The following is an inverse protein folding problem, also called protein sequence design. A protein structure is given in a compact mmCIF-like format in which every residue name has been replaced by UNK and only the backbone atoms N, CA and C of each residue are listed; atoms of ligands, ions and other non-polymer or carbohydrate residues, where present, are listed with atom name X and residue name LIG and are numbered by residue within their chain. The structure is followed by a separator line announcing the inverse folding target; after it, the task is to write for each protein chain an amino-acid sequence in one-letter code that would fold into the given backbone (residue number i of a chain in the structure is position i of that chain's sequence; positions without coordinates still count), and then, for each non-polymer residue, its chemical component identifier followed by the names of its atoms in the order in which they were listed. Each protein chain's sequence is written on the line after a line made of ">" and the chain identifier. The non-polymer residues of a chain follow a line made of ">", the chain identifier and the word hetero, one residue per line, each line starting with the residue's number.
data_IF_520848621041
#
_entry.id   IF_520848621041
#
_cell.length_a   1.000
_cell.length_b   1.000
_cell.length_c   1.000
_cell.angle_alpha   90.00
_cell.angle_beta   90.00
_cell.angle_gamma   90.00
#
_symmetry.space_group_name_H-M   'P 1'
#
loop_
_entity.id
_entity.type
_entity.pdbx_description
1 polymer ?
#
# COMPACT_ATOMS: atom_id res chain seq x y z
N UNK A 1 -63.32 -84.08 32.47
CA UNK A 1 -62.74 -82.57 31.28
C UNK A 1 -62.82 -81.81 32.11
N UNK A 2 -61.41 -80.81 32.17
CA UNK A 2 -61.23 -79.40 32.29
C UNK A 2 -61.69 -78.84 33.52
N UNK A 3 -60.75 -78.35 34.94
CA UNK A 3 -60.51 -76.93 35.42
C UNK A 3 -59.26 -76.32 35.42
N UNK A 4 -58.75 -75.98 34.39
CA UNK A 4 -57.48 -75.12 34.87
C UNK A 4 -57.57 -73.29 34.99
N UNK A 5 -57.35 -72.38 35.63
CA UNK A 5 -57.08 -70.97 35.73
C UNK A 5 -56.35 -70.20 34.70
N UNK A 6 -57.16 -69.54 34.22
CA UNK A 6 -56.35 -68.11 33.76
C UNK A 6 -56.71 -66.84 34.09
N UNK A 7 -55.29 -66.01 34.79
CA UNK A 7 -55.06 -65.63 35.32
C UNK A 7 -54.97 -63.89 34.18
N UNK A 8 -55.70 -63.01 34.88
CA UNK A 8 -55.94 -61.65 33.78
C UNK A 8 -55.39 -60.66 34.48
N UNK A 9 -54.29 -60.13 33.64
CA UNK A 9 -53.21 -59.03 34.46
C UNK A 9 -53.58 -57.92 33.02
N UNK A 10 -54.35 -57.12 33.62
CA UNK A 10 -54.35 -55.23 33.09
C UNK A 10 -52.34 -54.81 33.18
N UNK A 11 -52.37 -54.44 32.10
CA UNK A 11 -50.89 -53.93 31.36
C UNK A 11 -51.77 -52.18 31.60
N UNK A 12 -51.77 -51.33 32.26
CA UNK A 12 -51.57 -50.44 31.78
C UNK A 12 -51.27 -49.33 31.22
N UNK A 13 -51.17 -48.90 29.88
CA UNK A 13 -50.51 -48.22 28.83
C UNK A 13 -50.75 -46.82 29.40
N UNK A 14 -49.96 -45.90 30.05
CA UNK A 14 -49.50 -44.62 29.71
C UNK A 14 -49.00 -44.22 28.25
N UNK A 15 -49.87 -43.11 27.68
CA UNK A 15 -49.24 -43.22 26.73
C UNK A 15 -48.89 -41.14 26.87
N UNK A 16 -47.81 -41.05 27.57
CA UNK A 16 -47.79 -39.48 27.37
C UNK A 16 -47.57 -38.54 26.30
N UNK A 17 -48.06 -37.60 25.71
CA UNK A 17 -47.45 -37.02 24.97
C UNK A 17 -46.19 -36.10 25.13
N UNK A 18 -45.30 -37.28 23.70
CA UNK A 18 -44.15 -36.92 23.53
C UNK A 18 -43.63 -35.31 22.91
N UNK A 19 -43.67 -34.54 23.43
CA UNK A 19 -43.33 -33.43 23.04
C UNK A 19 -41.82 -33.26 22.40
N UNK A 20 -41.95 -33.89 21.14
CA UNK A 20 -41.03 -33.38 20.28
C UNK A 20 -40.45 -31.96 20.33
N UNK A 21 -39.43 -31.91 21.11
CA UNK A 21 -38.92 -30.66 20.91
C UNK A 21 -38.06 -30.54 19.26
N UNK A 22 -39.04 -29.82 18.42
CA UNK A 22 -38.14 -29.65 17.16
C UNK A 22 -37.29 -28.28 17.23
N UNK A 23 -36.02 -28.58 17.32
CA UNK A 23 -35.00 -27.87 17.25
C UNK A 23 -34.98 -27.59 15.55
N UNK A 24 -35.68 -26.44 15.38
CA UNK A 24 -35.72 -25.72 13.85
C UNK A 24 -34.24 -25.53 14.03
N UNK A 25 -33.70 -26.22 12.84
CA UNK A 25 -32.56 -26.02 12.17
C UNK A 25 -31.98 -24.53 11.84
N UNK A 26 -31.47 -23.74 12.49
CA UNK A 26 -31.60 -22.39 12.17
C UNK A 26 -30.62 -22.12 10.81
N UNK A 27 -31.32 -21.27 10.18
CA UNK A 27 -31.19 -21.51 8.81
C UNK A 27 -29.55 -20.38 8.60
N UNK A 28 -29.10 -21.10 7.75
CA UNK A 28 -27.50 -20.72 6.91
C UNK A 28 -27.22 -19.26 7.34
N UNK A 29 -26.19 -18.73 7.90
CA UNK A 29 -26.30 -17.42 8.11
C UNK A 29 -25.33 -16.98 6.99
N UNK A 30 -25.63 -15.67 5.55
CA UNK A 30 -24.50 -15.78 4.55
C UNK A 30 -24.38 -14.35 4.68
N UNK A 31 -23.16 -13.81 5.01
CA UNK A 31 -22.22 -12.91 5.62
C UNK A 31 -21.23 -12.66 3.94
N UNK A 32 -21.55 -11.20 3.52
CA UNK A 32 -20.55 -10.60 2.51
C UNK A 32 -19.57 -9.47 2.94
N UNK A 33 -18.79 -9.86 2.90
CA UNK A 33 -17.54 -8.77 3.00
C UNK A 33 -16.71 -8.20 1.49
N UNK A 34 -16.76 -7.27 1.42
CA UNK A 34 -16.14 -6.27 0.10
C UNK A 34 -14.94 -5.80 1.07
N UNK A 35 -13.52 -5.41 -0.15
CA UNK A 35 -12.68 -5.23 0.79
C UNK A 35 -12.00 -4.49 -0.32
N UNK A 36 -10.70 -3.40 0.02
CA UNK A 36 -9.56 -2.79 -0.89
C UNK A 36 -8.75 -2.60 -0.36
N UNK A 37 -7.42 -2.41 -1.47
CA UNK A 37 -5.92 -2.33 -0.53
C UNK A 37 -5.64 -1.27 -1.39
N UNK A 38 -4.44 -0.67 -1.17
CA UNK A 38 -3.94 0.28 -2.10
C UNK A 38 -4.41 1.14 -2.91
N UNK A 39 -5.43 1.77 -2.36
CA UNK A 39 -6.20 2.64 -3.26
C UNK A 39 -5.47 3.50 -3.57
N UNK A 40 -4.51 4.07 -3.11
CA UNK A 40 -3.01 5.38 -3.21
C UNK A 40 -3.93 6.86 -3.58
N UNK A 41 -5.16 6.94 -3.03
CA UNK A 41 -5.65 8.20 -3.24
C UNK A 41 -6.24 8.35 -4.92
N UNK A 42 -6.51 7.32 -5.66
CA UNK A 42 -6.68 6.85 -6.84
C UNK A 42 -8.68 6.98 -7.04
N UNK A 43 -8.71 8.42 -6.40
CA UNK A 43 -10.43 9.36 -6.17
C UNK A 43 -11.26 8.86 -7.89
N UNK A 44 -10.16 8.93 -8.80
CA UNK A 44 -11.46 9.16 -10.32
C UNK A 44 -10.56 8.45 -11.05
N UNK A 45 -11.00 8.05 -12.13
CA UNK A 45 -10.52 6.44 -12.89
C UNK A 45 -9.88 6.97 -13.86
N UNK A 46 -8.80 5.81 -14.09
CA UNK A 46 -7.75 6.48 -15.22
C UNK A 46 -8.15 5.41 -16.50
N UNK A 47 -8.54 5.23 -17.79
CA UNK A 47 -8.93 5.35 -18.99
C UNK A 47 -10.01 4.08 -18.18
N UNK A 48 -10.76 4.49 -18.13
CA UNK A 48 -12.27 3.83 -17.26
C UNK A 48 -11.70 2.56 -16.38
N UNK A 49 -10.80 2.73 -15.96
CA UNK A 49 -9.97 1.91 -14.64
C UNK A 49 -10.12 2.29 -13.22
N UNK A 50 -10.87 1.61 -12.76
CA UNK A 50 -11.04 2.47 -10.91
C UNK A 50 -11.83 3.53 -10.40
N UNK A 51 -11.46 4.13 -9.80
CA UNK A 51 -12.24 5.41 -8.95
C UNK A 51 -13.41 4.89 -7.45
N UNK A 52 -13.18 5.93 -7.16
CA UNK A 52 -13.86 5.80 -5.83
C UNK A 52 -15.44 5.89 -5.67
N UNK A 53 -15.94 6.20 -6.67
CA UNK A 53 -17.21 6.57 -7.76
C UNK A 53 -17.83 5.02 -8.33
N UNK A 54 -16.98 4.42 -8.91
CA UNK A 54 -16.58 2.99 -9.35
C UNK A 54 -16.72 1.97 -8.55
N UNK A 55 -15.92 2.09 -7.59
CA UNK A 55 -15.67 1.23 -6.30
C UNK A 55 -17.11 1.06 -5.23
N UNK A 56 -17.63 2.10 -5.34
CA UNK A 56 -19.18 2.42 -4.38
C UNK A 56 -19.88 1.84 -4.84
N UNK A 57 -19.90 1.95 -6.20
CA UNK A 57 -21.43 1.06 -7.00
C UNK A 57 -21.42 -0.42 -6.95
N UNK A 58 -20.24 -0.69 -7.14
CA UNK A 58 -19.66 -2.55 -6.89
C UNK A 58 -19.91 -2.89 -5.03
N UNK A 59 -19.28 -2.23 -4.67
CA UNK A 59 -19.48 -2.54 -2.88
C UNK A 59 -21.18 -2.38 -2.71
N UNK A 60 -21.93 -1.21 -3.40
CA UNK A 60 -23.42 -0.90 -3.12
C UNK A 60 -24.13 -2.56 -3.54
N UNK A 61 -24.04 -2.45 -4.79
CA UNK A 61 -24.65 -3.71 -5.55
C UNK A 61 -24.13 -5.15 -5.06
N UNK A 62 -23.31 -5.61 -4.33
CA UNK A 62 -22.64 -6.48 -2.92
C UNK A 62 -23.81 -6.65 -2.17
N UNK A 63 -24.77 -5.32 -1.68
CA UNK A 63 -25.06 -5.55 -0.28
C UNK A 63 -24.54 -5.97 1.11
N UNK A 64 -23.59 -5.43 1.07
CA UNK A 64 -22.08 -5.96 2.44
C UNK A 64 -22.70 -6.28 3.29
N UNK A 65 -22.01 -6.49 4.31
CA UNK A 65 -22.54 -6.78 5.62
C UNK A 65 -21.25 -6.05 6.52
N UNK A 66 -19.95 -5.96 5.64
CA UNK A 66 -18.94 -5.57 6.14
C UNK A 66 -18.53 -4.90 5.29
N UNK A 67 -17.56 -3.82 4.65
CA UNK A 67 -16.45 -3.37 3.98
C UNK A 67 -14.98 -3.06 4.55
N UNK A 68 -13.56 -3.65 4.22
CA UNK A 68 -12.79 -3.68 5.08
C UNK A 68 -11.71 -3.15 3.67
N UNK A 69 -10.73 -2.14 4.54
CA UNK A 69 -9.54 -1.47 3.23
C UNK A 69 -7.84 -2.14 4.30
N UNK A 70 -6.93 -2.65 3.54
CA UNK A 70 -5.65 -3.19 3.83
C UNK A 70 -4.64 -1.74 4.12
N UNK A 71 -5.38 -0.70 4.09
CA UNK A 71 -3.89 0.54 4.21
C UNK A 71 -3.20 0.92 3.08
N UNK A 72 -2.68 1.85 2.91
CA UNK A 72 -2.55 2.56 1.90
C UNK A 72 -3.56 3.51 0.92
N UNK A 73 -4.34 4.06 2.09
CA UNK A 73 -5.58 5.34 1.60
C UNK A 73 -4.88 6.25 0.46
N UNK A 74 -4.24 6.87 1.00
CA UNK A 74 -3.91 8.42 0.76
C UNK A 74 -2.74 9.00 -0.43
N UNK A 75 -1.23 8.78 -0.53
CA UNK A 75 -0.18 9.17 -1.39
C UNK A 75 -0.10 8.19 -2.92
N UNK A 76 -0.94 8.88 -3.74
CA UNK A 76 -0.15 8.25 -5.01
C UNK A 76 -1.08 9.57 -6.15
N UNK A 77 -1.80 10.18 -5.91
CA UNK A 77 -2.26 11.17 -7.08
C UNK A 77 -2.61 12.34 -6.42
N UNK A 78 -2.15 13.47 -7.18
CA UNK A 78 -2.19 14.50 -6.85
C UNK A 78 -3.63 15.34 -6.65
N UNK A 79 -4.82 14.78 -6.78
CA UNK A 79 -5.61 15.32 -6.16
C UNK A 79 -5.98 14.74 -4.89
N UNK A 80 -5.41 13.35 -3.89
CA UNK A 80 -5.30 13.24 -2.68
C UNK A 80 -4.29 13.94 -2.07
N UNK A 81 -3.21 13.93 -2.79
CA UNK A 81 -1.73 14.89 -2.29
C UNK A 81 -1.83 16.32 -1.87
N UNK A 82 -2.96 17.08 -2.76
CA UNK A 82 -3.06 18.37 -2.48
C UNK A 82 -4.04 18.59 -1.26
N UNK A 83 -4.85 17.55 -1.05
CA UNK A 83 -5.90 17.66 0.22
C UNK A 83 -5.55 16.88 1.48
N UNK A 84 -4.35 16.04 1.27
CA UNK A 84 -3.43 15.62 1.92
C UNK A 84 -4.99 14.64 2.54
N UNK A 85 -5.77 13.71 1.77
CA UNK A 85 -6.10 12.37 1.95
C UNK A 85 -7.42 12.68 2.44
N UNK A 86 -8.32 13.74 2.59
CA UNK A 86 -9.81 14.15 2.85
C UNK A 86 -10.51 13.81 2.07
N UNK A 87 -10.85 14.29 0.82
CA UNK A 87 -11.24 13.34 0.07
C UNK A 87 -11.73 12.15 0.34
N UNK A 88 -10.49 11.46 0.24
CA UNK A 88 -10.26 9.70 0.40
C UNK A 88 -11.35 9.43 1.55
N UNK A 89 -10.70 9.98 2.61
CA UNK A 89 -11.98 10.04 3.86
C UNK A 89 -13.23 10.05 3.74
N UNK A 90 -13.33 11.74 3.31
CA UNK A 90 -15.22 11.50 2.55
C UNK A 90 -16.13 10.63 1.93
N UNK A 91 -15.24 10.17 0.91
CA UNK A 91 -15.53 8.72 0.23
C UNK A 91 -15.66 7.70 1.19
N UNK A 92 -14.46 7.32 1.49
CA UNK A 92 -15.06 6.29 2.28
C UNK A 92 -15.99 6.05 3.70
N UNK A 93 -16.14 7.34 3.90
CA UNK A 93 -17.48 7.59 4.51
C UNK A 93 -18.42 7.71 4.47
N UNK A 94 -18.57 7.62 2.86
CA UNK A 94 -20.08 7.59 2.42
C UNK A 94 -20.51 6.07 1.86
N UNK A 95 -19.40 5.36 1.83
CA UNK A 95 -19.50 3.99 0.88
C UNK A 95 -19.86 3.29 2.12
N UNK A 96 -19.46 3.22 3.31
CA UNK A 96 -19.62 2.62 4.54
C UNK A 96 -18.46 1.96 5.40
N UNK A 97 -17.56 1.79 4.86
CA UNK A 97 -16.52 1.20 5.46
C UNK A 97 -16.59 0.77 7.06
N UNK A 98 -16.72 -0.29 7.43
CA UNK A 98 -16.42 -0.73 9.02
C UNK A 98 -14.84 -0.52 9.27
N UNK A 99 -13.95 -0.85 8.76
CA UNK A 99 -12.52 -0.33 8.74
C UNK A 99 -11.86 0.02 8.08
N UNK A 100 -10.57 0.63 8.31
CA UNK A 100 -9.61 0.60 7.63
C UNK A 100 -7.98 0.22 8.05
N UNK A 101 -6.80 0.07 7.54
CA UNK A 101 -5.50 -0.73 8.36
C UNK A 101 -4.55 0.67 7.96
N UNK A 102 -3.64 0.66 8.88
CA UNK A 102 -2.41 1.88 8.56
C UNK A 102 -1.48 1.10 8.01
N UNK A 103 -1.25 1.33 6.78
CA UNK A 103 0.09 1.55 5.42
C UNK A 103 0.90 1.76 6.13
N UNK A 104 2.10 1.93 5.18
CA UNK A 104 3.16 2.92 5.39
C UNK A 104 3.18 4.52 5.06
N UNK A 105 2.21 4.33 3.82
CA UNK A 105 1.86 5.95 3.23
C UNK A 105 0.89 6.86 4.08
N UNK A 106 0.22 6.08 4.96
CA UNK A 106 -0.29 6.89 6.02
C UNK A 106 0.15 7.70 6.54
N UNK A 107 1.85 7.78 6.84
CA UNK A 107 2.41 9.25 7.34
C UNK A 107 3.10 9.80 6.51
N UNK A 108 2.69 10.21 5.23
CA UNK A 108 3.48 10.75 4.24
C UNK A 108 3.37 12.15 4.35
N UNK A 109 2.22 12.75 4.99
CA UNK A 109 1.59 14.12 5.13
C UNK A 109 2.19 14.58 6.67
N UNK A 110 2.67 13.14 7.50
CA UNK A 110 3.03 13.84 8.70
C UNK A 110 2.13 13.35 9.49
N UNK A 111 2.43 13.17 10.88
CA UNK A 111 1.25 12.68 12.15
C UNK A 111 0.61 13.35 12.22
N UNK A 112 0.85 14.90 12.42
CA UNK A 112 -0.74 15.68 12.86
C UNK A 112 -1.91 15.68 11.72
N UNK A 113 -1.43 15.41 10.01
CA UNK A 113 -2.44 15.56 9.55
C UNK A 113 -3.15 14.03 9.32
N UNK A 114 -2.25 12.73 9.92
CA UNK A 114 -2.36 11.63 9.99
C UNK A 114 -3.80 11.72 10.89
N UNK A 115 -3.45 12.47 12.29
CA UNK A 115 -4.40 12.63 13.41
C UNK A 115 -5.70 13.03 12.94
N UNK A 116 -5.72 14.40 12.13
CA UNK A 116 -6.51 15.27 11.41
C UNK A 116 -7.36 14.04 10.76
N UNK A 117 -7.30 12.97 9.90
CA UNK A 117 -7.93 12.37 9.02
C UNK A 117 -8.31 11.13 9.58
N UNK A 118 -7.67 10.58 10.90
CA UNK A 118 -8.52 9.43 11.73
C UNK A 118 -9.49 10.05 12.53
N UNK A 119 -9.69 11.60 13.10
CA UNK A 119 -11.20 11.76 13.30
C UNK A 119 -11.67 12.59 12.26
N UNK A 120 -11.26 12.50 11.17
CA UNK A 120 -12.48 12.96 10.01
C UNK A 120 -13.22 11.37 9.46
N UNK A 121 -12.43 10.15 9.92
CA UNK A 121 -12.74 8.54 9.78
C UNK A 121 -14.35 8.40 10.56
N UNK A 122 -14.88 7.71 10.29
CA UNK A 122 -16.42 7.43 10.80
C UNK A 122 -16.18 5.69 11.11
N UNK A 123 -14.93 5.53 10.72
CA UNK A 123 -14.38 3.47 11.22
C UNK A 123 -13.34 3.99 11.85
N UNK A 124 -13.03 2.97 12.44
CA UNK A 124 -11.84 2.75 12.93
C UNK A 124 -10.87 2.42 12.38
N UNK A 125 -9.38 3.00 12.28
CA UNK A 125 -8.32 2.71 11.75
C UNK A 125 -7.18 1.94 12.58
N UNK A 126 -6.56 0.81 11.62
CA UNK A 126 -6.27 -0.11 13.24
C UNK A 126 -4.75 -0.57 12.54
N UNK A 127 -3.66 -0.81 13.48
CA UNK A 127 -2.50 -1.64 13.86
C UNK A 127 -2.41 -1.70 14.91
N UNK A 128 -2.26 -3.03 15.60
CA UNK A 128 -2.07 -3.89 16.63
C UNK A 128 -0.58 -3.56 16.71
N UNK A 129 0.52 -3.53 16.03
CA UNK A 129 1.74 -3.53 15.68
C UNK A 129 2.41 -2.32 15.91
N UNK A 130 1.64 -1.16 15.33
CA UNK A 130 2.32 0.38 16.38
C UNK A 130 2.44 0.83 17.62
N UNK A 131 3.30 0.89 18.17
CA UNK A 131 3.72 1.68 19.36
C UNK A 131 3.56 3.13 18.92
N UNK A 132 2.56 3.51 19.04
CA UNK A 132 2.51 5.17 18.62
C UNK A 132 1.91 6.35 19.37
N UNK A 133 1.91 7.56 19.59
CA UNK A 133 1.34 8.49 20.28
C UNK A 133 0.24 9.48 19.59
N UNK A 134 -0.36 8.82 18.65
CA UNK A 134 -1.43 8.69 17.84
C UNK A 134 -2.47 7.88 18.60
N UNK A 135 -3.60 8.70 19.67
CA UNK A 135 -4.50 7.53 20.10
C UNK A 135 -5.63 7.61 19.05
N UNK A 136 -5.65 7.87 18.29
CA UNK A 136 -6.83 7.22 17.31
C UNK A 136 -6.59 6.24 16.71
N UNK A 137 -5.41 5.47 16.59
CA UNK A 137 -4.97 4.51 15.99
C UNK A 137 -5.42 3.32 17.20
N UNK A 138 -5.97 2.48 16.71
CA UNK A 138 -6.38 1.42 17.57
C UNK A 138 -5.67 -0.11 17.19
N UNK A 139 -5.50 -0.83 18.05
CA UNK A 139 -5.16 -2.00 17.33
C UNK A 139 -6.03 -3.24 17.07
N UNK A 140 -7.29 -2.78 16.96
CA UNK A 140 -8.44 -3.84 16.90
C UNK A 140 -10.25 -3.37 17.01
N UNK A 141 -10.80 -3.80 16.50
CA UNK A 141 -12.04 -3.65 16.35
C UNK A 141 -13.10 -5.03 16.90
N UNK A 142 -14.31 -4.65 17.02
CA UNK A 142 -15.06 -5.62 17.15
C UNK A 142 -16.65 -5.92 16.57
N UNK A 143 -17.20 -5.90 15.39
CA UNK A 143 -18.26 -5.86 14.74
C UNK A 143 -19.63 -6.42 14.67
N UNK A 144 -20.48 -6.66 15.09
CA UNK A 144 -21.46 -7.79 14.79
C UNK A 144 -22.45 -7.66 13.70
N UNK A 145 -22.55 -8.16 13.00
CA UNK A 145 -23.04 -8.71 11.47
C UNK A 145 -24.09 -9.98 11.61
N UNK A 146 -25.00 -9.62 11.29
CA UNK A 146 -26.14 -10.86 11.28
C UNK A 146 -25.66 -11.74 12.49
N UNK A 147 -26.39 -11.21 13.61
CA UNK A 147 -25.71 -11.71 15.08
C UNK A 147 -24.08 -12.81 15.11
N UNK A 148 -23.15 -12.78 14.09
CA UNK A 148 -21.89 -13.09 14.28
C UNK A 148 -20.53 -11.88 14.54
N UNK A 149 -20.35 -12.27 15.93
CA UNK A 149 -19.26 -11.17 16.37
C UNK A 149 -17.77 -11.34 15.39
N UNK A 150 -17.37 -10.18 14.88
CA UNK A 150 -15.96 -10.27 13.44
C UNK A 150 -15.19 -9.39 14.76
N UNK A 151 -13.89 -10.09 15.06
CA UNK A 151 -12.64 -9.45 15.66
C UNK A 151 -11.56 -9.04 14.50
N UNK A 152 -11.52 -7.67 13.97
CA UNK A 152 -10.97 -7.28 13.15
C UNK A 152 -9.62 -7.23 13.71
N UNK A 153 -8.16 -7.26 13.49
CA UNK A 153 -6.84 -6.68 14.13
C UNK A 153 -6.34 -6.14 12.53
N UNK A 154 -5.62 -4.91 13.06
CA UNK A 154 -4.60 -4.51 12.30
C UNK A 154 -3.52 -4.72 11.83
N UNK A 155 -2.46 -4.60 10.85
CA UNK A 155 -1.10 -4.64 10.85
C UNK A 155 -0.65 -4.14 9.77
N UNK A 156 0.73 -3.53 10.39
CA UNK A 156 1.32 -2.71 9.23
C UNK A 156 2.75 -3.17 8.76
N UNK A 157 3.52 -3.03 7.63
CA UNK A 157 4.60 -4.00 7.42
C UNK A 157 5.25 -2.83 8.18
N UNK A 158 6.52 -5.04 9.03
CA UNK A 158 7.93 -3.98 9.41
C UNK A 158 9.19 -3.22 9.04
N UNK A 159 8.36 -3.13 7.40
CA UNK A 159 9.55 -2.37 6.23
C UNK A 159 8.97 -1.11 6.94
N UNK A 160 8.14 -0.26 6.96
CA UNK A 160 7.94 1.17 7.40
C UNK A 160 8.69 1.59 7.73
N UNK A 161 9.63 1.51 8.81
CA UNK A 161 10.75 1.84 9.10
C UNK A 161 11.96 2.29 8.19
N UNK A 162 11.56 1.40 6.71
CA UNK A 162 12.40 1.86 5.77
C UNK A 162 11.92 2.65 4.12
N UNK A 163 10.17 2.26 4.42
CA UNK A 163 9.57 2.48 3.31
C UNK A 163 8.78 4.20 3.58
N UNK A 164 8.55 4.35 4.52
CA UNK A 164 8.76 5.62 4.87
C UNK A 164 9.32 6.92 5.27
N UNK A 165 9.79 8.32 5.24
CA UNK A 165 10.71 9.13 5.72
C UNK A 165 10.78 9.13 7.50
N UNK A 166 12.08 8.69 7.84
CA UNK A 166 12.22 8.82 9.42
C UNK A 166 11.98 9.93 10.27
N UNK A 167 11.27 11.22 9.34
CA UNK A 167 10.77 12.06 9.96
C UNK A 167 9.28 12.03 10.82
N UNK A 168 8.79 10.69 9.84
CA UNK A 168 7.72 11.22 9.97
C UNK A 168 7.23 9.99 11.27
N UNK A 169 8.28 8.92 11.35
CA UNK A 169 8.15 7.59 12.94
C UNK A 169 8.26 8.58 14.21
N UNK A 170 8.98 9.78 14.02
CA UNK A 170 9.11 10.12 15.40
C UNK A 170 8.51 9.43 16.69
N UNK A 171 8.70 8.78 17.26
CA UNK A 171 7.87 8.55 19.31
C UNK A 171 7.45 7.01 18.04
N UNK A 172 7.10 6.80 17.14
CA UNK A 172 6.22 5.48 16.51
C UNK A 172 7.64 4.37 16.45
N UNK A 173 7.16 3.03 17.10
CA UNK A 173 8.16 1.83 16.74
C UNK A 173 7.02 0.70 16.41
N UNK A 174 7.66 0.27 15.04
CA UNK A 174 6.83 -1.15 14.87
C UNK A 174 7.56 -2.22 15.44
N UNK A 175 6.44 -2.66 15.94
CA UNK A 175 6.90 -4.36 16.66
C UNK A 175 6.36 -5.68 15.66
N UNK A 176 7.30 -6.24 15.59
CA UNK A 176 7.10 -7.95 14.92
C UNK A 176 5.79 -8.20 15.21
N UNK A 177 5.11 -8.73 13.90
CA UNK A 177 3.89 -9.18 13.50
C UNK A 177 3.35 -9.90 14.53
N UNK A 178 3.90 -11.09 14.42
CA UNK A 178 3.33 -12.42 15.27
C UNK A 178 3.99 -12.26 16.28
N UNK A 179 4.14 -11.45 17.20
CA UNK A 179 4.63 -10.94 18.54
C UNK A 179 2.79 -10.42 18.76
N UNK A 180 2.86 -9.02 18.20
CA UNK A 180 1.78 -8.02 18.02
C UNK A 180 1.10 -9.01 18.26
N UNK A 181 0.14 -9.71 17.20
CA UNK A 181 -1.09 -10.56 16.84
C UNK A 181 -0.90 -11.39 18.52
N UNK A 182 0.10 -11.89 18.68
CA UNK A 182 0.28 -12.73 20.24
C UNK A 182 -0.41 -12.56 21.25
N UNK A 183 -0.13 -11.20 21.47
CA UNK A 183 -0.67 -10.08 22.49
C UNK A 183 -1.95 -9.96 22.46
N UNK A 184 -2.59 -9.10 21.33
CA UNK A 184 -4.15 -9.22 21.13
C UNK A 184 -4.93 -9.86 20.85
N UNK A 185 -4.79 -11.15 20.34
CA UNK A 185 -5.34 -12.54 20.16
C UNK A 185 -5.91 -12.74 21.23
N UNK A 186 -5.98 -12.95 22.33
CA UNK A 186 -6.38 -13.78 23.48
C UNK A 186 -7.84 -13.17 23.94
N UNK A 187 -7.66 -11.46 24.05
CA UNK A 187 -8.43 -10.62 24.13
C UNK A 187 -9.94 -10.88 22.78
N UNK A 188 -9.01 -10.58 21.74
CA UNK A 188 -10.03 -10.38 20.45
C UNK A 188 -10.90 -12.12 20.62
N UNK A 189 -10.13 -13.08 20.55
CA UNK A 189 -10.65 -14.18 21.01
C UNK A 189 -12.01 -14.55 21.64
N UNK A 190 -11.94 -13.90 23.15
CA UNK A 190 -13.49 -13.66 24.29
C UNK A 190 -14.28 -13.03 23.02
N UNK A 191 -13.74 -11.71 22.58
CA UNK A 191 -15.37 -11.06 22.08
C UNK A 191 -16.01 -11.18 20.83
N UNK A 192 -15.09 -12.26 20.05
CA UNK A 192 -15.60 -12.77 19.04
C UNK A 192 -15.83 -14.59 18.63
N UNK A 193 -16.82 -14.07 17.03
CA UNK A 193 -17.30 -15.54 17.04
C UNK A 193 -15.96 -15.76 15.66
N UNK A 194 -15.66 -15.20 14.84
CA UNK A 194 -14.62 -14.70 13.62
C UNK A 194 -13.49 -13.97 13.84
N UNK A 195 -12.34 -14.09 13.67
CA UNK A 195 -11.52 -13.10 13.66
C UNK A 195 -10.86 -13.32 11.56
N UNK A 196 -10.35 -11.49 11.56
CA UNK A 196 -10.09 -11.37 10.26
C UNK A 196 -8.96 -10.09 10.76
N UNK A 197 -7.66 -10.57 10.13
CA UNK A 197 -6.55 -9.51 10.25
C UNK A 197 -6.70 -8.80 8.99
N UNK A 198 -6.53 -7.39 8.84
CA UNK A 198 -6.73 -6.54 7.53
C UNK A 198 -4.99 -6.10 7.72
N UNK A 199 -4.79 -6.32 6.58
CA UNK A 199 -2.97 -6.61 7.24
C UNK A 199 -2.16 -5.53 5.87
N UNK A 200 -1.31 -4.47 6.06
CA UNK A 200 -0.80 -4.16 5.04
C UNK A 200 1.02 -4.66 5.40
N UNK A 201 0.58 -5.71 5.01
CA UNK A 201 1.94 -6.72 4.83
C UNK A 201 2.56 -7.19 3.80
N UNK A 202 4.00 -7.66 3.81
CA UNK A 202 4.82 -8.29 2.82
C UNK A 202 4.06 -9.27 2.77
N UNK A 203 4.17 -10.60 1.73
CA UNK A 203 3.71 -11.75 1.27
C UNK A 203 4.42 -12.20 2.23
N UNK A 204 5.68 -12.17 2.92
CA UNK A 204 5.99 -13.05 4.18
C UNK A 204 5.56 -13.01 5.07
N UNK A 205 5.64 -11.75 5.51
CA UNK A 205 4.78 -11.73 6.89
C UNK A 205 3.49 -12.03 6.94
N UNK A 206 2.77 -12.08 6.01
CA UNK A 206 1.39 -12.63 5.40
C UNK A 206 1.30 -14.23 6.05
N UNK A 207 2.67 -15.19 5.40
CA UNK A 207 2.55 -16.41 5.86
C UNK A 207 2.89 -16.82 6.76
N UNK A 208 3.75 -15.89 7.59
CA UNK A 208 4.80 -15.66 8.99
C UNK A 208 3.12 -15.61 9.91
N UNK A 209 2.12 -14.66 9.70
CA UNK A 209 0.85 -14.60 10.64
C UNK A 209 0.08 -15.80 10.34
N UNK A 210 -0.37 -16.02 8.74
CA UNK A 210 -1.51 -17.25 9.16
C UNK A 210 -0.90 -18.72 9.48
N UNK A 211 0.52 -18.68 9.31
CA UNK A 211 1.06 -20.29 10.15
C UNK A 211 1.12 -20.48 11.62
N UNK A 212 1.74 -18.73 12.20
CA UNK A 212 1.78 -18.73 13.21
C UNK A 212 0.33 -18.84 14.22
N UNK A 213 -0.92 -18.49 13.64
CA UNK A 213 -2.84 -18.84 13.84
C UNK A 213 -3.20 -18.96 12.96
N UNK A 214 -3.00 -20.45 12.54
CA UNK A 214 -4.38 -21.38 11.84
C UNK A 214 -5.67 -20.61 11.98
N UNK A 215 -5.75 -20.31 13.40
CA UNK A 215 -7.30 -19.83 13.76
C UNK A 215 -7.73 -18.92 13.37
N UNK A 216 -7.15 -17.68 12.77
CA UNK A 216 -6.93 -16.72 11.66
C UNK A 216 -7.23 -17.28 10.28
N UNK A 217 -8.60 -17.56 10.43
CA UNK A 217 -9.25 -17.89 8.74
C UNK A 217 -9.16 -16.80 7.50
N UNK A 218 -9.05 -15.67 7.71
CA UNK A 218 -9.05 -14.60 6.82
C UNK A 218 -8.30 -13.65 6.75
N UNK A 219 -7.24 -13.37 6.05
CA UNK A 219 -6.52 -12.21 5.83
C UNK A 219 -6.54 -11.13 5.00
N UNK A 220 -6.99 -9.96 5.09
CA UNK A 220 -7.28 -9.04 4.27
C UNK A 220 -6.04 -8.07 3.68
N UNK A 221 -5.26 -8.71 3.04
CA UNK A 221 -4.12 -8.39 2.40
C UNK A 221 -3.71 -6.92 1.67
N UNK A 222 -3.16 -5.96 1.77
CA UNK A 222 -2.22 -5.03 0.76
C UNK A 222 -1.02 -5.23 0.57
N UNK A 223 -0.41 -4.19 0.11
CA UNK A 223 1.46 -3.44 0.05
C UNK A 223 2.09 -4.04 -0.93
N UNK A 224 1.87 -5.26 -1.03
CA UNK A 224 2.10 -6.20 -2.76
C UNK A 224 1.39 -5.99 -3.87
N UNK A 225 1.01 -5.15 -4.04
CA UNK A 225 0.67 -4.28 -5.66
C UNK A 225 0.44 -5.42 -6.84
N UNK A 226 0.99 -6.05 -6.72
CA UNK A 226 0.70 -7.04 -8.36
C UNK A 226 0.08 -8.77 -7.35
N UNK A 227 0.09 -8.76 -6.34
CA UNK A 227 -0.06 -10.01 -5.77
C UNK A 227 -2.07 -9.80 -5.66
N UNK A 228 -2.53 -10.69 -6.05
CA UNK A 228 -3.82 -10.90 -6.52
C UNK A 228 -4.38 -11.70 -5.74
N UNK A 229 -5.18 -11.94 -4.72
CA UNK A 229 -6.10 -12.83 -4.12
C UNK A 229 -7.40 -13.61 -4.93
N UNK A 230 -8.20 -14.67 -4.35
CA UNK A 230 -7.70 -15.41 -2.97
C UNK A 230 -6.29 -16.21 -3.20
N UNK A 231 -5.56 -16.22 -2.64
CA UNK A 231 -4.43 -17.26 -1.90
C UNK A 231 -4.70 -18.05 -0.81
N UNK A 232 -4.35 -19.52 -0.84
CA UNK A 232 -4.97 -20.11 0.84
C UNK A 232 -3.78 -20.66 0.86
N UNK A 233 -3.39 -20.67 1.80
CA UNK A 233 -2.15 -20.87 3.01
C UNK A 233 -2.95 -21.82 4.03
N UNK A 234 -2.53 -23.01 3.67
CA UNK A 234 -3.25 -23.79 4.66
C UNK A 234 -4.90 -23.88 4.91
N UNK A 235 -5.40 -23.27 5.90
CA UNK A 235 -6.67 -22.97 6.30
C UNK A 235 -7.03 -21.51 5.97
N UNK A 236 -5.93 -21.11 6.28
CA UNK A 236 -6.02 -19.22 6.24
C UNK A 236 -6.35 -18.43 4.39
N UNK A 237 -7.46 -18.25 3.85
CA UNK A 237 -7.52 -17.14 3.10
C UNK A 237 -7.02 -15.97 3.34
N UNK A 238 -6.01 -15.93 1.93
CA UNK A 238 -5.47 -14.08 1.93
C UNK A 238 -6.35 -13.37 0.78
N UNK A 239 -7.00 -12.40 0.80
CA UNK A 239 -7.18 -12.12 -0.31
C UNK A 239 -6.90 -10.36 -0.37
N UNK A 240 -6.06 -10.68 -1.39
CA UNK A 240 -5.56 -8.51 -2.13
C UNK A 240 -6.19 -8.64 -3.16
N UNK A 241 -6.62 -7.18 -3.78
CA UNK A 241 -7.08 -6.36 -4.75
C UNK A 241 -6.06 -5.89 -5.78
N UNK A 242 -4.59 -5.61 -5.54
CA UNK A 242 -3.92 -5.25 -6.33
C UNK A 242 -3.32 -3.78 -5.41
N UNK A 243 -3.72 -3.11 -6.73
CA UNK A 243 -3.66 -1.90 -5.95
C UNK A 243 -4.19 -0.23 -7.27
N UNK A 244 -4.32 0.96 -6.41
CA UNK A 244 -5.52 1.83 -7.69
C UNK A 244 -6.59 1.69 -7.70
N UNK A 245 -7.19 1.00 -7.00
CA UNK A 245 -8.49 0.27 -7.02
C UNK A 245 -9.20 -0.52 -8.37
N UNK A 246 -8.03 -1.05 -8.86
CA UNK A 246 -8.26 -1.53 -10.07
C UNK A 246 -9.30 -2.80 -9.85
N UNK A 247 -8.98 -3.69 -8.91
CA UNK A 247 -10.42 -4.51 -8.46
C UNK A 247 -11.04 -4.29 -7.18
N UNK A 248 -12.39 -4.84 -6.62
CA UNK A 248 -12.83 -4.59 -5.48
C UNK A 248 -12.99 -6.08 -5.00
N UNK A 249 -12.36 -6.29 -3.96
CA UNK A 249 -12.50 -7.71 -3.85
C UNK A 249 -13.77 -8.05 -2.78
N UNK A 250 -14.33 -9.48 -3.23
CA UNK A 250 -15.37 -10.28 -2.12
C UNK A 250 -15.21 -11.34 -1.34
N UNK A 251 -15.51 -11.50 0.09
CA UNK A 251 -15.47 -12.88 0.58
C UNK A 251 -16.77 -12.84 0.93
N UNK A 252 -17.55 -14.17 0.39
CA UNK A 252 -18.53 -14.79 0.92
C UNK A 252 -18.51 -15.69 2.02
N UNK A 253 -19.08 -15.46 3.33
CA UNK A 253 -18.95 -16.31 4.60
C UNK A 253 -20.45 -17.57 5.10
N UNK A 254 -20.39 -18.30 4.74
CA UNK A 254 -21.44 -18.90 5.16
C UNK A 254 -21.44 -19.86 6.61
N UNK A 255 -22.52 -19.49 7.77
CA UNK A 255 -22.63 -20.21 8.93
C UNK A 255 -23.85 -20.96 9.62
N UNK A 256 -22.97 -22.40 9.90
CA UNK A 256 -24.02 -23.10 10.78
C UNK A 256 -24.40 -22.56 12.12
N UNK A 257 -24.94 -21.75 12.55
CA UNK A 257 -25.26 -20.86 13.64
C UNK A 257 -23.81 -20.15 14.17
N UNK A 258 -22.88 -20.18 14.50
CA UNK A 258 -21.73 -19.59 14.04
C UNK A 258 -20.54 -20.42 14.29
N UNK A 259 -20.66 -21.65 13.44
CA UNK A 259 -19.58 -22.28 13.18
C UNK A 259 -19.22 -21.60 11.76
N UNK A 260 -17.70 -21.17 10.83
CA UNK A 260 -18.13 -21.52 9.63
C UNK A 260 -17.95 -22.77 8.82
N UNK A 261 -18.65 -22.58 7.64
CA UNK A 261 -19.14 -24.00 7.06
C UNK A 261 -18.47 -23.96 5.70
N UNK A 262 -18.51 -22.52 5.00
CA UNK A 262 -18.00 -22.32 3.76
C UNK A 262 -17.45 -20.92 3.73
N UNK A 263 -16.16 -20.32 3.26
CA UNK A 263 -15.65 -19.21 2.93
C UNK A 263 -15.03 -19.41 1.18
N UNK A 264 -15.50 -18.47 0.16
CA UNK A 264 -15.11 -18.19 -0.84
C UNK A 264 -14.72 -16.39 -1.01
N UNK A 265 -13.78 -16.79 -1.75
CA UNK A 265 -13.19 -15.24 -2.08
C UNK A 265 -12.99 -14.98 -3.73
N UNK A 266 -13.36 -13.47 -4.43
CA UNK A 266 -12.92 -13.45 -5.51
C UNK A 266 -13.03 -11.94 -5.57
N UNK A 267 -12.46 -11.65 -6.76
CA UNK A 267 -11.57 -10.18 -7.51
C UNK A 267 -13.17 -10.10 -8.03
N UNK A 268 -13.37 -8.37 -8.49
CA UNK A 268 -14.42 -8.03 -9.08
C UNK A 268 -13.46 -6.65 -9.72
N UNK A 269 -13.14 -6.68 -11.02
CA UNK A 269 -12.38 -5.69 -11.74
C UNK A 269 -13.59 -4.26 -11.99
N UNK A 270 -12.44 -3.26 -11.68
CA UNK A 270 -13.27 -1.75 -11.52
C UNK A 270 -12.85 -1.42 -13.10
N UNK A 271 -13.76 -1.88 -14.33
CA UNK A 271 -13.25 -1.45 -15.13
C UNK A 271 -14.79 -1.16 -15.97
N UNK A 272 -15.15 0.02 -16.88
CA UNK A 272 -16.12 0.76 -17.35
C UNK A 272 -17.23 0.73 -16.90
N UNK A 273 -16.79 0.97 -15.09
CA UNK A 273 -18.42 0.24 -14.55
C UNK A 273 -19.14 2.02 -13.96
N UNK A 274 -20.03 2.19 -14.14
CA UNK A 274 -20.98 3.54 -13.66
C UNK A 274 -20.39 4.23 -12.08
N UNK A 275 -20.24 5.48 -12.55
CA UNK A 275 -20.14 6.42 -11.14
C UNK A 275 -20.99 6.16 -10.40
N UNK A 276 -20.79 5.84 -9.08
CA UNK A 276 -22.12 6.10 -7.75
C UNK A 276 -22.39 7.57 -7.80
N UNK A 277 -23.55 8.61 -8.20
CA UNK A 277 -23.64 10.00 -8.04
C UNK A 277 -23.26 10.99 -6.61
N UNK A 278 -23.36 9.73 -5.51
CA UNK A 278 -23.27 10.41 -4.09
C UNK A 278 -21.95 10.68 -4.29
N UNK A 279 -21.27 9.49 -4.59
CA UNK A 279 -19.22 9.76 -4.40
C UNK A 279 -18.92 10.68 -5.00
N UNK A 280 -19.35 10.53 -6.63
CA UNK A 280 -18.91 11.93 -7.80
C UNK A 280 -19.21 13.02 -6.71
N UNK A 281 -20.27 13.37 -6.60
CA UNK A 281 -20.50 14.44 -5.88
C UNK A 281 -19.50 15.16 -4.76
N UNK A 282 -19.11 13.84 -4.32
CA UNK A 282 -18.08 14.28 -2.90
C UNK A 282 -16.45 14.98 -3.74
N UNK A 283 -16.34 14.27 -4.95
CA UNK A 283 -15.02 14.53 -5.73
C UNK A 283 -15.14 15.76 -6.00
N UNK A 284 -16.01 16.20 -7.15
CA UNK A 284 -15.98 16.72 -7.86
C UNK A 284 -15.79 18.21 -7.64
N UNK A 285 -15.85 18.91 -6.66
CA UNK A 285 -15.05 20.20 -5.99
C UNK A 285 -13.73 20.20 -6.30
N UNK A 286 -13.22 18.65 -5.77
CA UNK A 286 -12.03 18.61 -5.44
C UNK A 286 -11.12 18.88 -7.07
N UNK A 287 -11.16 17.66 -8.07
CA UNK A 287 -11.20 17.53 -9.04
C UNK A 287 -11.30 18.85 -9.68
N UNK A 288 -12.08 19.95 -10.07
CA UNK A 288 -12.14 20.87 -10.08
C UNK A 288 -11.12 21.73 -9.80
N UNK A 289 -10.59 22.05 -8.71
CA UNK A 289 -9.55 22.70 -8.14
C UNK A 289 -8.33 22.18 -8.82
N UNK A 290 -7.89 21.36 -9.00
CA UNK A 290 -6.86 20.70 -9.36
C UNK A 290 -6.46 20.49 -10.99
N UNK A 291 -7.71 20.38 -11.80
CA UNK A 291 -7.23 20.20 -13.31
C UNK A 291 -6.63 21.07 -13.62
N UNK A 292 -6.74 22.85 -13.66
CA UNK A 292 -6.20 23.60 -14.18
C UNK A 292 -4.44 23.57 -13.83
N UNK A 293 -4.00 22.88 -12.92
CA UNK A 293 -2.14 22.70 -12.52
C UNK A 293 -1.91 21.30 -13.20
N UNK A 294 -2.91 20.63 -13.17
CA UNK A 294 -2.58 19.41 -13.99
C UNK A 294 -2.53 19.16 -15.16
N UNK A 295 -2.74 20.42 -15.84
CA UNK A 295 -3.23 20.46 -17.69
C UNK A 295 -2.00 21.67 -17.76
N UNK A 296 -1.31 22.38 -17.14
CA UNK A 296 -0.02 23.16 -17.24
C UNK A 296 0.33 22.39 -18.30
N UNK A 297 0.80 22.55 -19.21
CA UNK A 297 1.85 22.13 -20.13
C UNK A 297 3.65 22.60 -19.98
N UNK A 298 4.03 22.16 -19.58
CA UNK A 298 5.70 22.60 -18.87
C UNK A 298 7.19 21.80 -20.20
N UNK A 299 6.92 21.16 -21.19
CA UNK A 299 7.99 21.01 -21.89
C UNK A 299 6.71 19.95 -23.18
N UNK A 300 7.55 19.43 -24.03
CA UNK A 300 7.59 18.62 -24.99
C UNK A 300 8.50 17.30 -24.82
N UNK A 301 8.14 16.14 -25.35
CA UNK A 301 8.89 14.79 -25.63
C UNK A 301 9.08 14.42 -26.39
N UNK A 302 10.12 14.12 -27.06
CA UNK A 302 9.93 13.87 -29.07
C UNK A 302 9.77 12.17 -29.23
N UNK A 303 9.93 11.78 -28.08
CA UNK A 303 9.58 10.07 -28.26
C UNK A 303 9.13 9.78 -26.47
N UNK A 304 8.73 8.83 -26.10
CA UNK A 304 8.38 7.99 -24.94
C UNK A 304 9.34 8.29 -23.97
N UNK A 305 9.42 8.84 -22.66
CA UNK A 305 10.33 8.96 -21.86
C UNK A 305 9.65 7.90 -21.17
N UNK A 306 10.34 6.56 -21.05
CA UNK A 306 9.95 5.30 -20.54
C UNK A 306 11.01 4.92 -18.89
N UNK A 307 10.63 4.01 -18.37
CA UNK A 307 11.12 3.84 -16.69
C UNK A 307 11.24 2.58 -16.80
N UNK A 308 11.99 2.06 -15.84
CA UNK A 308 12.58 0.66 -16.07
C UNK A 308 12.86 0.16 -14.48
N UNK A 309 12.48 -0.57 -14.43
CA UNK A 309 12.52 -1.08 -12.76
C UNK A 309 13.84 -2.15 -12.69
N UNK A 310 14.46 -2.56 -13.40
CA UNK A 310 15.62 -3.10 -13.07
C UNK A 310 16.62 -3.35 -14.20
N UNK A 311 16.32 -1.68 -15.25
CA UNK A 311 17.58 -1.16 -16.20
C UNK A 311 17.69 0.22 -16.36
N UNK A 312 18.89 0.70 -17.27
CA UNK A 312 18.87 2.30 -17.17
C UNK A 312 17.49 2.76 -18.09
N UNK A 313 16.81 3.62 -18.14
CA UNK A 313 16.01 3.97 -18.51
C UNK A 313 15.84 6.14 -18.99
N UNK A 314 15.31 6.38 -20.42
CA UNK A 314 15.41 7.51 -20.31
C UNK A 314 14.88 8.41 -19.33
N UNK A 315 13.56 8.45 -19.44
CA UNK A 315 12.68 8.76 -17.90
C UNK A 315 13.95 9.18 -16.52
N UNK A 316 14.48 7.81 -16.14
CA UNK A 316 15.37 7.94 -14.93
C UNK A 316 17.06 8.68 -14.82
N UNK A 317 17.29 8.85 -16.56
CA UNK A 317 18.43 9.61 -16.95
C UNK A 317 18.14 11.36 -16.42
N UNK A 318 17.08 11.42 -17.35
CA UNK A 318 16.60 12.55 -17.53
C UNK A 318 16.34 13.00 -16.04
N UNK A 319 15.66 12.44 -15.08
CA UNK A 319 15.67 12.99 -13.63
C UNK A 319 17.16 12.86 -12.95
N UNK A 320 17.94 12.02 -13.36
CA UNK A 320 19.52 12.24 -12.48
C UNK A 320 19.73 13.43 -12.95
N UNK A 321 20.23 14.29 -14.05
CA UNK A 321 20.38 15.08 -14.74
C UNK A 321 19.89 15.88 -14.26
N UNK A 322 18.64 16.54 -14.24
CA UNK A 322 17.89 17.27 -13.45
C UNK A 322 18.53 17.75 -12.32
N UNK A 323 18.75 16.71 -11.45
CA UNK A 323 19.09 16.81 -10.31
C UNK A 323 20.95 17.24 -9.94
N UNK A 324 21.65 16.62 -10.79
CA UNK A 324 22.67 17.22 -10.89
C UNK A 324 23.02 18.60 -10.72
N UNK A 325 22.28 19.18 -12.66
CA UNK A 325 22.23 20.46 -12.66
C UNK A 325 21.40 21.32 -11.61
N UNK A 326 20.52 21.10 -11.22
CA UNK A 326 19.83 22.30 -9.88
C UNK A 326 20.80 21.83 -8.56
N UNK A 327 21.25 20.92 -8.42
CA UNK A 327 22.36 21.04 -6.82
C UNK A 327 23.86 20.75 -7.08
N UNK A 328 23.89 21.06 -8.81
CA UNK A 328 24.95 21.98 -9.41
C UNK A 328 26.52 20.93 -8.97
N UNK A 329 26.03 19.57 -8.71
CA UNK A 329 27.81 18.84 -8.26
C UNK A 329 27.92 18.05 -9.36
N UNK A 330 28.91 17.03 -9.00
CA UNK A 330 29.25 15.98 -10.17
C UNK A 330 28.48 14.88 -10.05
N UNK A 331 27.90 14.20 -9.37
CA UNK A 331 26.61 13.31 -9.41
C UNK A 331 25.32 13.39 -8.85
N UNK A 332 24.66 13.23 -9.89
CA UNK A 332 23.38 13.01 -9.27
C UNK A 332 22.81 11.81 -9.08
N UNK A 333 21.69 11.32 -8.10
CA UNK A 333 21.15 10.04 -7.88
C UNK A 333 19.74 9.53 -7.19
N UNK A 334 19.09 9.15 -7.99
CA UNK A 334 17.83 8.90 -7.81
C UNK A 334 16.92 7.08 -7.67
N UNK A 335 16.37 7.07 -6.36
CA UNK A 335 16.18 5.90 -6.39
C UNK A 335 15.07 5.53 -7.10
N UNK A 336 15.20 4.35 -8.01
CA UNK A 336 13.97 3.69 -8.85
C UNK A 336 12.89 3.75 -8.11
N UNK A 337 12.71 3.16 -7.41
CA UNK A 337 11.19 3.24 -6.72
C UNK A 337 10.10 4.28 -6.65
N UNK A 338 11.07 5.44 -6.64
CA UNK A 338 10.46 6.93 -6.19
C UNK A 338 9.97 7.64 -7.54
N UNK A 339 10.31 6.79 -8.95
CA UNK A 339 9.91 7.02 -10.19
C UNK A 339 8.62 6.07 -10.34
N UNK A 340 7.71 6.56 -10.83
CA UNK A 340 6.46 5.82 -10.55
C UNK A 340 5.42 5.62 -12.38
N UNK A 341 5.70 6.27 -13.29
CA UNK A 341 4.79 6.42 -14.69
C UNK A 341 6.08 6.92 -15.78
N UNK A 342 5.53 6.46 -16.85
CA UNK A 342 6.28 7.09 -17.94
C UNK A 342 5.78 7.94 -18.50
N UNK A 343 6.11 9.20 -19.26
CA UNK A 343 5.53 10.55 -19.89
C UNK A 343 5.92 10.03 -21.61
N UNK A 344 4.33 9.93 -22.30
CA UNK A 344 4.47 9.58 -24.01
C UNK A 344 5.15 10.69 -24.48
N UNK A 345 5.21 10.47 -25.36
CA UNK A 345 5.66 11.27 -26.79
C UNK A 345 4.65 12.37 -26.58
N UNK A 346 4.73 13.73 -26.82
CA UNK A 346 3.90 14.76 -26.84
C UNK A 346 4.14 16.09 -25.71
N UNK A 347 3.29 17.01 -25.60
CA UNK A 347 3.30 17.83 -24.44
C UNK A 347 3.45 17.09 -23.57
N UNK A 348 4.36 17.57 -22.32
CA UNK A 348 4.44 17.31 -21.07
C UNK A 348 3.69 17.97 -20.41
N UNK A 349 2.61 18.14 -19.33
CA UNK A 349 2.27 18.32 -18.22
C UNK A 349 2.57 18.29 -17.22
N UNK A 350 2.69 19.40 -16.35
CA UNK A 350 2.90 19.14 -14.81
C UNK A 350 1.69 18.14 -14.12
N UNK A 351 1.36 17.94 -14.59
CA UNK A 351 0.21 16.62 -14.07
C UNK A 351 1.57 15.12 -14.53
N UNK A 352 1.86 15.48 -15.51
CA UNK A 352 2.22 13.83 -16.36
C UNK A 352 3.67 13.82 -14.97
N UNK A 353 4.46 15.12 -15.20
CA UNK A 353 5.58 14.91 -14.07
C UNK A 353 5.05 14.70 -12.55
N UNK A 354 3.83 15.47 -12.45
CA UNK A 354 3.39 14.66 -10.91
C UNK A 354 3.55 12.92 -10.84
N UNK A 355 2.61 12.75 -11.78
CA UNK A 355 2.67 11.01 -11.65
C UNK A 355 3.75 10.18 -11.85
N UNK A 356 5.01 10.97 -12.64
CA UNK A 356 6.07 10.54 -12.43
C UNK A 356 6.72 10.56 -11.22
N UNK A 357 6.64 11.94 -10.12
CA UNK A 357 7.64 11.96 -8.85
C UNK A 357 6.13 12.95 -7.71
N UNK A 358 5.24 11.60 -7.24
CA UNK A 358 4.17 12.08 -6.91
C UNK A 358 4.74 12.36 -5.08
N UNK A 359 5.70 11.88 -4.69
CA UNK A 359 6.74 11.88 -3.18
C UNK A 359 7.14 13.46 -2.91
N UNK A 360 6.58 13.59 -2.02
CA UNK A 360 7.02 15.15 -1.23
C UNK A 360 8.37 15.04 -0.91
N UNK A 361 9.53 14.18 -1.97
CA UNK A 361 10.31 14.31 -1.59
C UNK A 361 11.58 15.74 -1.54
N UNK A 362 12.35 16.22 -0.80
CA UNK A 362 13.22 17.42 -0.83
C UNK A 362 14.69 17.08 -1.65
N UNK A 363 15.38 18.33 -2.33
CA UNK A 363 16.71 17.63 -3.19
C UNK A 363 17.85 18.17 -1.98
N UNK A 364 18.28 16.94 -2.14
CA UNK A 364 19.31 17.30 -0.89
C UNK A 364 21.13 16.96 -1.23
N UNK A 365 21.97 17.55 -1.33
CA UNK A 365 23.43 17.49 -1.74
C UNK A 365 24.30 17.15 -0.36
N UNK A 366 25.15 16.26 -0.86
CA UNK A 366 26.18 15.77 0.22
C UNK A 366 27.52 15.41 -0.36
N UNK A 367 28.75 15.51 0.22
CA UNK A 367 29.89 15.30 -0.13
C UNK A 367 29.86 13.88 0.55
N UNK A 368 30.56 12.83 -0.79
CA UNK A 368 30.92 11.91 -0.06
C UNK A 368 32.16 11.29 -0.33
N UNK A 369 32.66 9.80 0.11
CA UNK A 369 34.14 9.70 -0.63
C UNK A 369 33.65 8.59 -1.09
N UNK A 370 34.60 8.34 -2.49
CA UNK A 370 34.50 7.12 -3.55
C UNK A 370 34.12 5.95 -2.68
N UNK A 371 34.36 5.41 -1.70
CA UNK A 371 33.86 4.39 -0.55
C UNK A 371 32.66 4.33 -0.41
N UNK A 372 32.10 5.38 -0.35
CA UNK A 372 30.77 5.82 0.46
C UNK A 372 29.81 5.61 -0.88
N UNK A 373 30.24 6.42 -2.00
CA UNK A 373 29.45 6.48 -3.10
C UNK A 373 29.44 4.94 -3.89
N UNK A 374 30.73 3.87 -3.36
CA UNK A 374 30.68 2.64 -4.37
C UNK A 374 29.67 1.70 -3.68
N UNK A 375 30.00 2.04 -1.94
CA UNK A 375 29.00 1.19 -0.97
C UNK A 375 27.17 1.72 -1.32
N UNK A 376 27.11 2.59 -1.37
CA UNK A 376 25.82 3.35 -2.46
C UNK A 376 25.48 2.35 -3.28
N UNK A 377 26.09 2.42 -3.91
CA UNK A 377 25.83 1.90 -5.88
C UNK A 377 25.85 0.28 -5.69
N UNK A 378 26.68 -0.66 -4.65
CA UNK A 378 26.63 -1.54 -4.25
C UNK A 378 25.14 -2.07 -3.36
N UNK A 379 23.90 -1.17 -3.15
CA UNK A 379 23.05 -1.41 -2.43
C UNK A 379 21.57 -2.04 -3.23
N UNK A 380 21.88 -1.29 -4.28
CA UNK A 380 20.71 -1.59 -5.51
C UNK A 380 21.22 -0.92 -6.58
N UNK A 381 19.99 -0.73 -7.70
CA UNK A 381 19.92 -0.16 -8.73
C UNK A 381 19.48 1.10 -8.34
N UNK A 382 20.40 2.63 -8.96
CA UNK A 382 19.84 3.73 -8.76
C UNK A 382 20.15 4.14 -10.41
N UNK A 383 19.07 5.52 -10.72
CA UNK A 383 19.47 6.36 -11.66
C UNK A 383 20.29 6.88 -11.18
N UNK A 384 21.26 7.46 -11.82
CA UNK A 384 23.07 7.56 -12.32
C UNK A 384 22.91 9.10 -13.73
N UNK A 385 23.72 9.99 -12.93
CA UNK A 385 23.97 11.35 -13.81
C UNK A 385 25.29 11.47 -13.62
N UNK A 386 26.42 11.29 -14.34
CA UNK A 386 27.87 12.25 -14.01
C UNK A 386 28.84 10.91 -13.63
N UNK A 387 28.51 9.65 -14.17
CA UNK A 387 29.14 8.68 -13.67
C UNK A 387 28.51 7.26 -14.87
N UNK A 388 29.30 6.19 -14.39
CA UNK A 388 29.31 5.33 -15.27
C UNK A 388 29.36 3.78 -14.71
N UNK A 389 28.53 2.90 -14.76
CA UNK A 389 28.26 2.20 -13.28
C UNK A 389 28.00 0.75 -14.41
N UNK A 390 28.89 -0.20 -13.28
CA UNK A 390 28.56 -1.81 -14.79
C UNK A 390 27.92 -2.42 -13.30
N UNK A 391 26.70 -3.20 -12.91
CA UNK A 391 26.11 -4.08 -12.07
C UNK A 391 26.17 -5.80 -12.75
N UNK A 392 26.23 -6.73 -11.67
CA UNK A 392 26.12 -7.88 -11.69
C UNK A 392 25.04 -8.17 -10.87
N UNK A 393 23.69 -8.30 -11.72
CA UNK A 393 22.48 -8.60 -10.64
C UNK A 393 22.11 -10.06 -9.91
N UNK A 394 23.00 -10.88 -10.34
CA UNK A 394 23.42 -11.92 -10.33
C UNK A 394 23.88 -12.25 -8.79
N UNK A 395 25.24 -11.73 -8.72
CA UNK A 395 25.48 -11.52 -7.13
C UNK A 395 24.57 -11.05 -6.19
N UNK A 396 24.78 -12.01 -4.72
CA UNK A 396 24.27 -11.07 -3.27
C UNK A 396 24.03 -9.86 -3.38
N UNK A 397 23.36 -9.09 -2.89
CA UNK A 397 23.12 -8.07 -2.64
C UNK A 397 24.71 -6.75 -1.23
N UNK A 398 24.87 -6.36 -2.41
CA UNK A 398 26.17 -5.48 -1.59
C UNK A 398 27.61 -5.83 -2.41
N UNK A 399 27.17 -6.84 -3.54
CA UNK A 399 29.00 -7.72 -4.15
C UNK A 399 28.12 -7.12 -5.69
N UNK A 400 27.28 -6.57 -6.00
CA UNK A 400 26.51 -6.20 -7.15
C UNK A 400 27.39 -5.58 -8.12
N UNK A 401 28.01 -4.15 -7.18
CA UNK A 401 28.75 -3.44 -8.32
C UNK A 401 30.43 -3.60 -8.81
N UNK A 402 30.33 -3.94 -10.21
CA UNK A 402 31.50 -4.20 -10.99
C UNK A 402 32.67 -3.26 -10.86
N UNK A 403 32.30 -1.81 -11.52
CA UNK A 403 33.06 -0.86 -11.83
C UNK A 403 32.12 0.12 -12.08
N UNK A 404 32.88 1.44 -11.32
CA UNK A 404 32.32 3.04 -11.83
C UNK A 404 33.71 4.09 -11.71
N UNK A 405 33.21 4.37 -12.74
CA UNK A 405 34.20 5.59 -13.59
C UNK A 405 33.16 6.78 -13.59
N UNK A 406 33.68 8.35 -13.36
CA UNK A 406 32.89 9.36 -13.61
C UNK A 406 32.51 9.39 -15.52
N UNK A 407 31.98 9.85 -15.78
CA UNK A 407 31.21 9.86 -17.46
C UNK A 407 32.44 10.08 -18.05
N UNK A 408 33.90 11.09 -18.20
CA UNK A 408 34.89 10.63 -18.88
C UNK A 408 35.46 9.67 -18.91
N UNK A 409 35.24 8.74 -17.93
CA UNK A 409 36.51 7.41 -17.47
C UNK A 409 36.88 7.08 -16.66
N UNK A 410 37.50 8.75 -15.69
CA UNK A 410 38.23 8.86 -14.34
C UNK A 410 37.77 7.60 -13.78
N UNK A 411 38.34 6.79 -12.88
CA UNK A 411 38.22 5.73 -12.26
C UNK A 411 37.44 6.78 -10.85
N UNK A 412 36.29 5.95 -10.10
CA UNK A 412 36.24 6.73 -8.68
C UNK A 412 37.11 5.88 -7.63
N UNK A 413 38.01 6.90 -6.77
CA UNK A 413 39.00 6.79 -6.15
C UNK A 413 38.27 6.90 -4.44
N UNK A 414 38.81 5.60 -3.53
CA UNK A 414 38.12 5.25 -2.49
C UNK A 414 38.02 6.64 -1.40
N UNK A 415 39.62 7.36 -1.19
CA UNK A 415 39.35 8.16 -0.25
C UNK A 415 38.97 9.71 -1.14
N UNK A 416 38.72 10.04 -2.67
CA UNK A 416 38.63 11.09 -3.17
C UNK A 416 37.40 11.35 -2.30
N UNK A 417 37.09 12.63 -3.05
CA UNK A 417 35.48 13.06 -2.14
C UNK A 417 34.78 13.51 -3.61
N UNK A 418 33.42 13.29 -3.30
CA UNK A 418 32.74 13.59 -4.64
C UNK A 418 31.34 14.40 -4.42
N UNK A 419 30.94 15.47 -4.66
CA UNK A 419 29.54 16.35 -4.48
C UNK A 419 28.22 15.08 -5.89
N UNK A 420 27.54 14.95 -4.35
CA UNK A 420 26.39 14.46 -4.85
C UNK A 420 24.88 15.46 -4.87
N UNK A 421 23.80 15.09 -5.70
CA UNK A 421 22.80 15.67 -5.27
C UNK A 421 21.94 14.52 -5.73
N UNK A 422 20.66 14.04 -4.95
CA UNK A 422 19.67 13.32 -4.40
C UNK A 422 18.67 13.49 -3.37
N UNK A 423 18.03 12.75 -2.99
CA UNK A 423 16.54 13.27 -2.29
C UNK A 423 16.53 12.66 -0.83
N UNK A 424 15.90 13.79 0.18
CA UNK A 424 15.70 13.49 1.50
C UNK A 424 15.57 12.33 2.08
N UNK A 425 14.78 11.28 1.59
CA UNK A 425 14.47 9.63 1.72
C UNK A 425 15.59 9.03 1.29
N UNK A 426 16.18 9.11 0.35
CA UNK A 426 17.52 8.42 0.00
C UNK A 426 18.46 8.46 1.11
N UNK A 427 19.16 9.78 1.33
CA UNK A 427 19.63 10.45 2.53
C UNK A 427 19.55 9.52 3.83
N UNK A 428 18.31 9.72 4.03
CA UNK A 428 17.92 9.06 5.39
C UNK A 428 17.78 7.39 5.55
N UNK A 429 18.14 6.56 4.51
CA UNK A 429 18.26 5.34 4.17
C UNK A 429 17.42 4.76 3.96
N UNK A 430 16.50 5.29 3.31
CA UNK A 430 14.84 4.67 2.34
C UNK A 430 15.71 3.98 1.48
N UNK A 431 14.83 2.61 1.02
CA UNK A 431 15.33 1.60 0.10
C UNK A 431 17.10 0.90 0.35
N UNK A 432 17.19 1.55 1.50
CA UNK A 432 18.45 0.73 2.12
C UNK A 432 20.13 1.51 1.60
N UNK A 433 19.57 3.06 1.28
CA UNK A 433 20.67 3.99 0.77
C UNK A 433 21.35 4.66 1.35
N UNK A 434 20.85 4.19 3.15
CA UNK A 434 21.90 4.47 4.08
C UNK A 434 23.51 5.05 4.16
N UNK A 435 23.98 5.00 3.73
CA UNK A 435 25.28 5.25 3.63
C UNK A 435 25.99 6.88 3.00
N UNK A 436 24.74 6.92 1.99
CA UNK A 436 24.95 8.67 2.00
C UNK A 436 24.63 9.74 3.13
N UNK A 437 23.87 9.25 3.88
CA UNK A 437 23.41 10.32 5.12
C UNK A 437 24.54 10.11 6.69
N UNK A 438 25.50 9.03 6.08
CA UNK A 438 27.46 9.28 6.76
C UNK A 438 27.87 10.20 5.35
N UNK A 439 27.72 10.91 4.80
CA UNK A 439 28.52 12.24 3.94
C UNK A 439 29.32 13.40 4.79
N UNK A 440 29.78 14.33 4.24
CA UNK A 440 29.79 15.35 4.85
C UNK A 440 29.04 16.70 4.06
N UNK A 441 28.56 17.50 5.20
CA UNK A 441 27.84 18.66 4.43
C UNK A 441 26.62 18.50 3.85
N UNK A 442 25.86 17.58 4.46
CA UNK A 442 24.48 17.18 3.89
C UNK A 442 23.98 18.65 3.92
N UNK A 443 22.81 18.95 2.94
CA UNK A 443 22.28 20.14 3.03
C UNK A 443 20.40 19.69 1.91
N UNK A 444 19.93 19.77 2.93
CA UNK A 444 18.34 19.72 2.19
C UNK A 444 18.25 21.22 1.85
N UNK A 445 17.78 21.56 0.45
CA UNK A 445 17.64 22.85 -0.13
C UNK A 445 16.28 23.04 0.35
N UNK A 446 15.42 22.00 0.51
CA UNK A 446 13.60 22.87 0.84
C UNK A 446 12.69 22.50 -0.52
N UNK A 447 13.73 22.21 -1.56
CA UNK A 447 13.05 22.23 -2.98
C UNK A 447 12.67 20.87 -3.61
N UNK A 448 11.34 20.80 -4.26
CA UNK A 448 10.68 19.33 -4.02
C UNK A 448 11.51 18.28 -5.47
N UNK A 449 11.82 17.20 -5.43
CA UNK A 449 12.18 16.78 -6.45
C UNK A 449 11.65 16.92 -7.70
N UNK A 450 10.45 17.09 -8.29
CA UNK A 450 9.51 16.93 -8.66
C UNK A 450 9.56 18.82 -8.98
N UNK A 451 10.00 19.61 -8.18
CA UNK A 451 10.48 20.85 -9.24
C UNK A 451 11.47 21.07 -9.76
N UNK A 452 12.03 20.49 -9.33
CA UNK A 452 13.95 20.87 -9.84
C UNK A 452 13.47 20.22 -10.74
N UNK A 453 12.87 19.17 -11.25
CA UNK A 453 12.83 18.27 -12.68
C UNK A 453 11.56 19.35 -13.68
N UNK A 454 10.38 19.76 -12.93
CA UNK A 454 9.96 20.84 -13.62
C UNK A 454 10.71 21.80 -14.20
N UNK A 455 11.77 22.48 -13.68
CA UNK A 455 12.27 23.56 -13.76
C UNK A 455 13.58 22.91 -14.97
N UNK A 456 13.93 21.74 -14.75
CA UNK A 456 15.02 21.08 -16.24
C UNK A 456 14.25 21.27 -17.07
N UNK A 457 13.06 20.81 -16.87
CA UNK A 457 12.19 20.09 -18.64
C UNK A 457 11.42 21.68 -19.00
N UNK A 458 11.06 22.84 -18.51
CA UNK A 458 10.79 24.35 -18.67
C UNK A 458 11.95 24.87 -19.12
N UNK A 459 13.26 24.85 -19.09
CA UNK A 459 14.56 25.17 -18.96
C UNK A 459 15.06 24.60 -20.75
N UNK A 460 14.77 23.07 -20.85
CA UNK A 460 14.97 22.50 -21.98
C UNK A 460 14.16 22.46 -23.44
N UNK A 461 12.64 22.85 -22.53
CA UNK A 461 11.57 22.79 -23.76
C UNK A 461 11.57 21.74 -24.54
N UNK A 462 12.22 21.30 -25.11
CA UNK A 462 12.17 19.55 -26.24
C UNK A 462 12.96 18.80 -25.34
N UNK A 463 12.68 17.70 -24.95
CA UNK A 463 13.81 16.74 -24.58
C UNK A 463 13.52 15.42 -25.25
N UNK A 464 14.39 15.22 -25.67
CA UNK A 464 14.87 13.77 -26.39
C UNK A 464 14.97 12.44 -25.91
N UNK A 465 14.68 11.66 -25.61
CA UNK A 465 14.69 10.32 -24.94
C UNK A 465 16.08 9.84 -25.61
N UNK A 466 17.41 9.43 -24.27
CA UNK A 466 18.69 9.29 -24.90
C UNK A 466 19.08 8.45 -23.69
N UNK A 467 19.42 7.12 -24.23
CA UNK A 467 20.42 5.79 -23.43
C UNK A 467 21.79 6.16 -23.89
N UNK A 468 22.96 6.42 -22.99
CA UNK A 468 23.78 6.83 -23.16
C UNK A 468 24.92 5.74 -22.63
N UNK A 469 24.21 4.56 -22.27
CA UNK A 469 25.00 3.38 -21.17
C UNK A 469 25.59 4.03 -20.17
N UNK A 470 24.61 4.55 -19.05
CA UNK A 470 25.00 5.26 -18.01
C UNK A 470 25.02 3.81 -17.05
N UNK A 471 24.46 2.84 -17.47
CA UNK A 471 24.23 1.42 -16.22
C UNK A 471 24.00 0.63 -17.39
N UNK A 472 25.21 -0.56 -17.22
CA UNK A 472 25.67 -1.84 -18.03
C UNK A 472 25.48 -3.01 -16.87
N UNK A 473 24.52 -3.82 -17.30
CA UNK A 473 23.58 -4.95 -16.29
C UNK A 473 24.09 -6.30 -16.82
N UNK A 474 24.92 -7.21 -16.19
CA UNK A 474 25.58 -8.41 -16.49
C UNK A 474 24.70 -9.74 -15.67
#
# INVERSE_FOLDING_TARGET
>A
MRTLRKFLGFLLIVCGPAMGLWIAAQSPIHIVIMHTNDIHGQLLPKNGVGGMAQIATIIRGANPDLVLDAGDLFTGTFLSDEFKGLPTIQAMNRIGYTSGTIGNHEFDYGQDVLRMRLRDARFPVLSANLRTPISEIRKYTVVTAKGIRFGIIGLTTEDTRVTTHPKNLKGVTIQDVVKAVQEVLPEVREKSDFIIVTAHLEDNEDKRVANAFPEIRLIIGGHNHNTLGPIWLGQTLIAKTGSSGRNAGRVDLDFEGKKLSRMEGRLIPVMNVRADPEIAKIIEPYEAKVAGKLAEVVGQATADLTRSNNAESPLADLIADALRERGKTQIGLQNIGGIRATIPKGSITWGDVFEVLPFQNTLVTVKVTGAQLKKTLNAGLLAVSGIRVRLDLKKPGGQQLVSVTLSDGTPIEDAQIYSVTTNDFVVAGGDGFGELGRGKEIKDTGILLRDAVLDYIKAHRVLSPMLDGRIMIE
#
